data_IF_787925140095
#
_entry.id   IF_787925140095
#
_cell.length_a   1.000
_cell.length_b   1.000
_cell.length_c   1.000
_cell.angle_alpha   90.00
_cell.angle_beta   90.00
_cell.angle_gamma   90.00
#
_symmetry.space_group_name_H-M   'P 1'
#
loop_
_entity.id
_entity.type
_entity.pdbx_description
1 polymer ?
#
# COMPACT_ATOMS: atom_id res chain seq x y z
N UNK A 1 -31.85 -3.04 16.37
CA UNK A 1 -30.56 -3.07 16.39
C UNK A 1 -29.47 -2.17 15.64
N UNK A 2 -28.51 -1.78 16.40
CA UNK A 2 -27.70 -0.98 15.63
C UNK A 2 -26.95 -1.46 14.32
N UNK A 3 -27.79 -0.91 13.48
CA UNK A 3 -26.24 -1.18 12.18
C UNK A 3 -25.18 -1.01 12.30
N UNK A 4 -24.20 -1.84 12.01
CA UNK A 4 -23.00 -1.47 12.39
C UNK A 4 -22.42 -1.82 10.99
N UNK A 5 -21.77 -1.22 10.04
CA UNK A 5 -21.02 -0.96 8.88
C UNK A 5 -19.70 -1.47 9.11
N UNK A 6 -18.97 -2.40 8.12
CA UNK A 6 -17.28 -2.61 8.57
C UNK A 6 -16.64 -2.45 7.26
N UNK A 7 -16.11 -0.68 7.57
CA UNK A 7 -15.44 -0.54 6.03
C UNK A 7 -13.69 -0.81 6.15
N UNK A 8 -13.20 -1.49 5.14
CA UNK A 8 -12.25 -1.91 4.81
C UNK A 8 -11.27 -1.78 3.70
N UNK A 9 -11.00 -0.49 4.12
CA UNK A 9 -9.95 0.24 2.99
C UNK A 9 -8.79 -0.80 2.58
N UNK A 10 -8.02 -0.49 1.59
CA UNK A 10 -7.04 -1.28 0.91
C UNK A 10 -5.90 -0.54 1.56
N UNK A 11 -4.76 -0.46 0.77
CA UNK A 11 -3.30 0.23 1.55
C UNK A 11 -3.48 1.77 1.51
N UNK A 12 -2.98 2.54 1.81
CA UNK A 12 -3.06 4.12 2.01
C UNK A 12 -2.29 4.86 1.63
N UNK A 13 -2.24 6.04 0.82
CA UNK A 13 -1.18 7.09 0.32
C UNK A 13 -0.44 7.14 1.48
N UNK A 14 -0.70 7.17 2.66
CA UNK A 14 0.36 7.35 3.79
C UNK A 14 1.21 6.43 3.50
N UNK A 15 1.11 5.01 3.58
CA UNK A 15 2.18 3.85 3.50
C UNK A 15 2.68 3.64 2.24
N UNK A 16 2.49 4.73 0.97
CA UNK A 16 2.76 4.67 -0.31
C UNK A 16 4.20 5.84 -0.03
N UNK A 17 3.61 6.88 0.85
CA UNK A 17 4.79 7.96 1.31
C UNK A 17 6.10 7.02 1.68
N UNK A 18 5.38 6.15 2.30
CA UNK A 18 7.35 5.36 2.51
C UNK A 18 8.04 4.73 1.38
N UNK A 19 7.06 4.28 0.60
CA UNK A 19 7.85 4.24 -0.76
C UNK A 19 8.49 5.32 -1.57
N UNK A 20 7.99 6.54 -1.27
CA UNK A 20 8.63 7.25 -1.63
C UNK A 20 9.97 7.80 -1.35
N UNK A 21 10.36 7.49 0.31
CA UNK A 21 10.93 7.89 1.29
C UNK A 21 12.45 6.63 0.74
N UNK A 22 12.00 5.69 0.81
CA UNK A 22 12.94 4.76 0.54
C UNK A 22 13.50 4.98 -0.87
N UNK A 23 12.58 5.31 -2.31
CA UNK A 23 12.79 5.36 -3.56
C UNK A 23 14.05 6.87 -3.27
N UNK A 24 14.09 7.71 -2.25
CA UNK A 24 15.31 8.59 -2.25
C UNK A 24 16.36 7.84 -1.82
N UNK A 25 16.27 6.95 -1.30
CA UNK A 25 17.93 6.50 -0.92
C UNK A 25 18.56 6.01 -2.60
N UNK A 26 17.78 5.58 -3.62
CA UNK A 26 18.05 5.26 -4.91
C UNK A 26 18.18 3.79 -4.88
N UNK A 27 17.87 3.02 -4.15
CA UNK A 27 17.31 1.48 -4.06
C UNK A 27 16.60 0.89 -3.38
N UNK A 28 15.47 0.48 -3.77
CA UNK A 28 14.79 -0.85 -3.41
C UNK A 28 14.60 -1.66 -3.39
N UNK A 29 14.15 -2.25 -2.05
CA UNK A 29 14.17 -3.90 -2.52
C UNK A 29 12.55 -4.05 -2.38
N UNK A 30 12.30 -5.09 -2.97
CA UNK A 30 10.70 -5.42 -3.25
C UNK A 30 10.79 -7.30 -3.47
N UNK A 31 9.81 -7.41 -2.24
CA UNK A 31 9.50 -8.84 -1.65
C UNK A 31 8.66 -9.52 -3.39
N UNK A 32 9.17 -10.74 -3.23
CA UNK A 32 8.50 -11.55 -4.71
C UNK A 32 8.35 -11.01 -5.74
N UNK A 33 7.48 -11.13 -6.51
CA UNK A 33 7.20 -10.94 -7.97
C UNK A 33 6.85 -9.56 -8.32
N UNK A 34 6.01 -9.23 -7.10
CA UNK A 34 5.91 -7.51 -6.98
C UNK A 34 5.03 -7.47 -8.01
N UNK A 35 4.11 -8.23 -8.77
CA UNK A 35 2.54 -7.94 -9.78
C UNK A 35 1.40 -7.91 -9.06
N UNK A 36 1.53 -8.02 -7.92
CA UNK A 36 0.19 -7.92 -7.05
C UNK A 36 0.00 -6.76 -6.90
N UNK A 37 -1.80 -6.87 -7.52
CA UNK A 37 -2.07 -5.42 -7.76
C UNK A 37 -2.80 -4.44 -6.64
N UNK A 38 -2.71 -3.53 -6.61
CA UNK A 38 -3.60 -2.21 -5.19
C UNK A 38 -4.08 -1.46 -6.04
N UNK A 39 -5.04 -1.07 -5.02
CA UNK A 39 -5.87 0.14 -5.26
C UNK A 39 -5.84 1.74 -4.05
N UNK A 40 -4.01 1.78 -4.03
CA UNK A 40 -4.23 2.70 -2.51
C UNK A 40 -5.22 4.11 -2.41
N UNK A 41 -5.81 4.54 -1.70
CA UNK A 41 -7.16 5.21 -1.16
C UNK A 41 -5.73 6.34 -0.45
N UNK A 42 -6.70 7.72 -0.58
CA UNK A 42 -6.00 9.06 -0.18
C UNK A 42 -7.06 8.91 1.10
N UNK A 43 -6.88 9.32 2.44
CA UNK A 43 -7.54 9.50 3.52
C UNK A 43 -8.71 10.55 3.85
N UNK A 44 -8.51 11.54 2.94
CA UNK A 44 -9.62 12.45 2.74
C UNK A 44 -10.57 11.65 1.61
N UNK A 45 -10.35 10.87 0.80
CA UNK A 45 -11.39 10.40 0.36
C UNK A 45 -11.98 9.12 0.76
N UNK A 46 -11.15 8.45 1.69
CA UNK A 46 -12.07 7.17 2.51
C UNK A 46 -13.01 7.95 3.53
N UNK A 47 -12.44 9.26 4.56
CA UNK A 47 -13.28 9.89 5.14
C UNK A 47 -14.54 10.43 4.60
N UNK A 48 -14.33 11.23 3.10
CA UNK A 48 -15.85 11.22 2.13
C UNK A 48 -16.64 10.22 2.27
N UNK A 49 -16.24 9.15 1.80
CA UNK A 49 -16.76 7.60 1.58
C UNK A 49 -17.44 7.24 2.79
N UNK A 50 -16.80 7.45 4.08
CA UNK A 50 -17.35 7.21 5.24
C UNK A 50 -18.49 7.75 5.79
N UNK A 51 -18.58 8.89 4.94
CA UNK A 51 -19.74 9.97 5.47
C UNK A 51 -20.93 9.37 4.94
N UNK A 52 -20.72 9.02 3.41
CA UNK A 52 -21.51 8.73 2.65
C UNK A 52 -22.20 7.31 2.72
N UNK A 53 -21.39 6.59 3.33
CA UNK A 53 -22.09 4.97 3.56
C UNK A 53 -22.61 4.64 5.04
N UNK A 54 -22.60 6.24 6.09
CA UNK A 54 -22.72 5.93 7.30
C UNK A 54 -24.51 5.96 7.51
N UNK A 55 -25.11 6.39 6.74
CA UNK A 55 -26.69 6.07 6.52
C UNK A 55 -27.30 4.54 6.03
N UNK A 56 -26.18 4.06 5.20
CA UNK A 56 -26.48 2.25 4.36
C UNK A 56 -26.77 1.39 5.53
N UNK A 57 -27.26 0.69 5.01
CA UNK A 57 -27.71 -0.73 5.15
C UNK A 57 -26.51 -1.84 4.92
N UNK A 58 -25.78 -1.45 4.36
CA UNK A 58 -24.60 -2.64 4.10
C UNK A 58 -23.92 -2.94 5.64
N UNK A 59 -23.60 -3.78 5.65
CA UNK A 59 -22.90 -4.79 6.81
C UNK A 59 -21.44 -4.58 6.58
N UNK A 60 -20.97 -4.71 5.55
CA UNK A 60 -18.84 -4.64 5.06
C UNK A 60 -19.00 -4.04 3.77
N UNK A 61 -18.25 -3.71 3.66
CA UNK A 61 -17.94 -2.47 2.52
C UNK A 61 -16.14 -2.38 2.37
N UNK A 62 -15.66 -3.01 1.19
CA UNK A 62 -14.56 -2.99 0.67
C UNK A 62 -14.08 -1.77 -0.22
N UNK A 63 -13.16 -0.82 0.29
CA UNK A 63 -12.98 0.60 -0.40
C UNK A 63 -11.42 0.28 -0.97
N UNK A 64 -11.20 1.01 -2.40
CA UNK A 64 -10.28 1.30 -2.11
C UNK A 64 -10.30 2.73 -3.48
N UNK A 65 -8.73 3.47 -3.69
CA UNK A 65 -8.46 4.65 -4.09
C UNK A 65 -9.06 4.52 -5.67
N UNK A 66 -8.41 5.27 -7.04
CA UNK A 66 -9.78 5.56 -8.26
C UNK A 66 -8.48 4.44 -8.94
N UNK A 67 -6.86 4.11 -8.67
CA UNK A 67 -5.85 4.13 -9.65
C UNK A 67 -5.63 2.58 -9.18
N UNK A 68 -6.01 1.36 -10.02
CA UNK A 68 -5.29 -0.04 -9.68
C UNK A 68 -4.09 -0.24 -10.66
N UNK A 69 -2.97 -0.17 -9.51
CA UNK A 69 -1.68 -0.37 -9.90
C UNK A 69 -0.76 -1.86 -9.70
N UNK A 70 0.07 -2.56 -9.85
CA UNK A 70 0.91 -3.38 -9.50
C UNK A 70 1.84 -2.70 -7.99
N UNK A 71 2.71 -3.30 -7.11
CA UNK A 71 3.49 -2.88 -6.32
C UNK A 71 4.84 -2.42 -7.02
N UNK A 72 5.07 -2.68 -7.99
CA UNK A 72 6.25 -2.22 -9.03
C UNK A 72 6.01 -1.05 -9.61
N UNK A 73 4.58 -0.77 -10.09
CA UNK A 73 4.27 0.60 -10.62
C UNK A 73 4.30 1.39 -9.61
N UNK A 74 3.79 1.33 -8.33
CA UNK A 74 3.93 2.48 -7.45
C UNK A 74 4.94 2.79 -7.13
N UNK A 75 6.25 1.68 -6.82
CA UNK A 75 7.44 1.80 -6.46
C UNK A 75 7.89 2.94 -7.97
N UNK A 76 7.82 2.28 -9.07
CA UNK A 76 8.63 3.35 -10.23
C UNK A 76 7.97 4.44 -10.45
N UNK A 77 6.49 4.81 -10.23
CA UNK A 77 6.07 6.27 -10.04
C UNK A 77 6.60 7.28 -8.62
N UNK A 78 7.37 6.50 -7.76
CA UNK A 78 8.18 7.37 -6.75
C UNK A 78 9.28 7.15 -7.56
N UNK A 79 10.65 6.61 -7.89
CA UNK A 79 11.29 6.96 -8.82
C UNK A 79 11.39 8.11 -9.94
N UNK A 80 9.96 8.07 -10.49
CA UNK A 80 9.98 9.22 -11.79
C UNK A 80 9.25 10.24 -11.30
N UNK A 81 9.04 10.66 -10.13
CA UNK A 81 8.32 11.37 -9.01
C UNK A 81 10.13 12.87 -8.83
N UNK A 82 10.97 11.61 -8.06
CA UNK A 82 11.67 11.97 -7.90
C UNK A 82 13.06 12.09 -9.09
N UNK A 83 12.52 11.89 -10.10
CA UNK A 83 13.46 12.00 -11.14
C UNK A 83 14.81 11.22 -11.31
N UNK A 84 14.79 9.89 -10.38
CA UNK A 84 15.89 9.32 -9.90
C UNK A 84 15.80 7.81 -11.08
N UNK A 85 17.12 7.31 -11.88
CA UNK A 85 17.26 5.88 -11.96
C UNK A 85 16.63 5.06 -11.00
N UNK A 86 15.70 4.09 -11.44
CA UNK A 86 15.23 3.10 -10.87
C UNK A 86 16.10 1.93 -10.50
N UNK A 87 16.33 1.79 -9.55
CA UNK A 87 17.36 0.60 -9.06
C UNK A 87 16.47 -0.40 -8.07
N UNK A 88 15.68 -1.36 -8.69
CA UNK A 88 14.61 -2.34 -7.78
C UNK A 88 15.37 -3.30 -7.96
N UNK A 89 15.79 -3.99 -6.65
CA UNK A 89 15.76 -5.43 -6.42
C UNK A 89 14.98 -6.30 -5.98
N UNK A 90 14.30 -7.65 -6.47
CA UNK A 90 13.44 -8.43 -6.03
C UNK A 90 13.88 -9.50 -5.26
N UNK A 91 13.72 -9.41 -3.92
CA UNK A 91 14.21 -10.73 -2.73
C UNK A 91 12.79 -11.36 -3.00
N UNK A 92 13.48 -12.73 -3.24
CA UNK A 92 11.96 -13.75 -3.60
C UNK A 92 11.64 -14.11 -2.46
N UNK A 93 10.53 -14.23 -2.50
CA UNK A 93 9.16 -14.97 -0.89
C UNK A 93 10.43 -15.90 -0.05
N UNK A 94 11.13 -16.99 -0.54
CA UNK A 94 12.03 -17.96 0.55
C UNK A 94 12.77 -17.22 1.27
N UNK A 95 13.52 -16.03 0.94
CA UNK A 95 14.18 -15.14 1.75
C UNK A 95 13.35 -14.26 2.95
N UNK A 96 12.50 -13.57 2.39
CA UNK A 96 11.61 -13.31 3.66
C UNK A 96 10.83 -14.23 4.42
N UNK A 97 10.73 -15.41 4.08
CA UNK A 97 10.17 -16.49 4.84
C UNK A 97 11.06 -16.82 5.97
N UNK A 98 12.41 -16.81 5.60
CA UNK A 98 13.60 -17.01 6.56
C UNK A 98 14.27 -15.99 7.53
N UNK A 99 14.12 -14.88 6.66
CA UNK A 99 14.29 -13.37 7.75
C UNK A 99 13.42 -13.76 8.74
N UNK A 100 11.77 -13.83 8.17
CA UNK A 100 10.13 -14.15 9.50
C UNK A 100 11.08 -14.86 10.81
N UNK A 101 11.44 -16.48 9.72
CA UNK A 101 12.00 -17.31 11.22
C UNK A 101 12.66 -17.05 12.11
N UNK A 102 14.22 -16.10 11.29
CA UNK A 102 15.27 -15.79 12.56
C UNK A 102 14.74 -14.74 13.29
N UNK A 103 13.91 -13.89 12.82
CA UNK A 103 13.78 -12.29 13.53
C UNK A 103 12.72 -13.09 14.61
N UNK A 104 11.49 -14.31 14.10
CA UNK A 104 10.64 -14.48 15.43
C UNK A 104 11.18 -15.33 16.35
N UNK A 105 12.56 -15.16 16.65
CA UNK A 105 13.60 -15.90 17.89
C UNK A 105 14.17 -14.91 18.49
N UNK A 106 14.33 -13.57 17.94
CA UNK A 106 14.67 -12.54 18.68
C UNK A 106 13.82 -11.46 19.10
N UNK A 107 12.54 -10.93 18.24
CA UNK A 107 12.07 -10.29 18.43
C UNK A 107 10.46 -10.79 17.82
N UNK A 108 9.36 -11.01 18.84
CA UNK A 108 8.13 -11.68 18.29
C UNK A 108 7.33 -10.20 17.67
N UNK A 109 6.91 -9.41 18.09
CA UNK A 109 6.22 -8.40 17.46
C UNK A 109 6.82 -7.53 16.05
N UNK A 110 8.36 -7.46 16.26
CA UNK A 110 8.62 -7.39 14.59
C UNK A 110 8.13 -8.52 13.46
N UNK A 111 8.16 -9.72 14.45
CA UNK A 111 7.85 -10.96 13.06
C UNK A 111 6.35 -10.76 13.58
N UNK A 112 5.60 -10.65 13.70
CA UNK A 112 3.90 -10.47 13.67
C UNK A 112 3.90 -9.66 12.38
N UNK A 113 4.65 -7.94 12.80
CA UNK A 113 4.23 -7.25 11.61
C UNK A 113 4.95 -7.90 10.26
N UNK A 114 5.85 -8.09 10.34
CA UNK A 114 6.92 -8.95 8.89
C UNK A 114 5.66 -9.95 7.90
N UNK A 115 4.92 -11.25 9.42
CA UNK A 115 4.47 -11.91 8.30
C UNK A 115 3.28 -11.23 8.06
N UNK A 116 2.50 -10.34 8.41
CA UNK A 116 1.32 -9.29 8.01
C UNK A 116 1.79 -9.04 6.35
N UNK A 117 3.05 -8.18 6.51
CA UNK A 117 3.43 -7.40 5.39
C UNK A 117 3.73 -8.68 4.23
N UNK A 118 4.38 -9.73 4.03
CA UNK A 118 4.25 -10.71 3.74
C UNK A 118 3.09 -11.40 2.81
N UNK A 119 1.93 -11.64 4.04
CA UNK A 119 1.18 -11.86 3.75
C UNK A 119 0.34 -11.25 2.57
N UNK A 120 -0.51 -9.94 2.36
CA UNK A 120 -0.74 -8.58 1.77
C UNK A 120 0.10 -8.54 0.54
N UNK A 121 1.72 -8.48 0.90
CA UNK A 121 2.31 -8.71 -0.77
C UNK A 121 1.99 -10.13 -1.89
N UNK A 122 1.46 -10.81 -0.87
CA UNK A 122 1.30 -12.20 -2.25
C UNK A 122 -0.21 -12.08 -2.44
N UNK A 123 -0.99 -10.92 -2.51
CA UNK A 123 -3.11 -11.19 -2.76
C UNK A 123 -3.24 -10.41 -3.31
N UNK A 124 -4.16 -10.24 -4.52
CA UNK A 124 -4.23 -8.73 -5.25
C UNK A 124 -5.52 -8.02 -3.88
N UNK A 125 -5.30 -6.94 -4.32
CA UNK A 125 -6.12 -6.10 -3.01
C UNK A 125 -7.38 -5.05 -3.65
N UNK A 126 -8.04 -4.98 -4.55
CA UNK A 126 -8.72 -3.92 -5.39
C UNK A 126 -10.50 -4.22 -5.70
N UNK A 127 -10.63 -3.84 -3.91
CA UNK A 127 -12.00 -3.35 -3.85
C UNK A 127 -12.44 -2.06 -5.11
N UNK A 128 -13.77 -1.51 -4.71
CA UNK A 128 -14.41 -0.95 -5.43
C UNK A 128 -13.75 0.48 -5.68
N UNK A 129 -12.94 1.02 -6.77
CA UNK A 129 -12.66 2.05 -6.52
C UNK A 129 -13.10 2.99 -6.28
N UNK A 130 -12.69 3.96 -5.63
CA UNK A 130 -13.39 4.94 -4.74
C UNK A 130 -12.46 6.80 -4.67
N UNK A 131 -12.96 7.64 -4.85
CA UNK A 131 -11.80 9.03 -4.73
C UNK A 131 -11.78 9.42 -6.35
N UNK A 132 -10.96 10.56 -5.76
CA UNK A 132 -10.37 12.06 -7.21
C UNK A 132 -9.41 12.11 -7.10
N UNK A 133 -8.72 11.38 -5.78
CA UNK A 133 -6.78 11.77 -5.52
C UNK A 133 -6.05 10.53 -6.17
N UNK A 134 -5.39 11.05 -7.18
CA UNK A 134 -4.44 9.74 -7.72
C UNK A 134 -3.12 9.68 -7.03
N UNK A 135 -2.52 8.86 -7.23
CA UNK A 135 -0.86 8.13 -6.06
C UNK A 135 -0.15 9.39 -6.46
N UNK A 136 0.20 9.24 -8.19
CA UNK A 136 0.85 10.05 -9.20
C UNK A 136 0.75 11.57 -8.87
N UNK A 137 -0.16 11.87 -8.46
CA UNK A 137 0.09 13.34 -8.14
C UNK A 137 0.06 13.67 -6.78
N UNK A 138 -0.31 12.85 -5.63
CA UNK A 138 0.52 12.20 -4.34
C UNK A 138 1.95 12.41 -4.42
N UNK A 139 2.83 11.69 -5.10
CA UNK A 139 4.20 11.60 -5.46
C UNK A 139 4.94 12.56 -5.66
N UNK A 140 4.23 13.57 -6.73
CA UNK A 140 4.52 14.79 -7.43
C UNK A 140 4.68 15.88 -6.35
N UNK A 141 3.47 16.11 -5.39
CA UNK A 141 3.22 16.70 -4.66
C UNK A 141 4.65 16.58 -3.30
N UNK A 142 4.85 15.10 -2.95
CA UNK A 142 5.59 14.84 -2.01
C UNK A 142 7.22 15.38 -2.48
N UNK A 143 7.36 15.10 -3.54
CA UNK A 143 8.35 15.52 -4.35
C UNK A 143 8.58 17.51 -4.73
N UNK A 144 7.55 18.34 -4.93
CA UNK A 144 7.57 19.11 -4.58
C UNK A 144 8.12 20.09 -3.41
N UNK A 145 7.27 19.55 -2.03
CA UNK A 145 7.79 20.21 -1.14
C UNK A 145 9.53 19.76 -0.40
N UNK A 146 10.36 19.08 -1.38
CA UNK A 146 11.75 19.09 -1.17
C UNK A 146 12.46 20.76 -1.60
#
# INVERSE_FOLDING_TARGET
MPCTTVIRPTGFFSDMGMFFSMARSGHMFMLGDSENRVNPIHGADLAKFCGDVVEGGEREIGVGGPDTCSFNETVTMAFNALRKNQWISQIPMRVGDAALFLTGFFNKGLAEVMSFAIAVSGMDTVPTATGTRHLGDFYRELASRE
#
